data_IF_150332115674
#
_entry.id   IF_150332115674
#
_cell.length_a   1.000
_cell.length_b   1.000
_cell.length_c   1.000
_cell.angle_alpha   90.00
_cell.angle_beta   90.00
_cell.angle_gamma   90.00
#
_symmetry.space_group_name_H-M   'P 1'
#
loop_
_entity.id
_entity.type
_entity.pdbx_description
1 polymer ?
#
# COMPACT_ATOMS: atom_id res chain seq x y z
N UNK A 1 -9.70 7.77 -21.79
CA UNK A 1 -8.73 6.21 -21.51
C UNK A 1 -9.64 5.01 -22.48
N UNK A 2 -9.13 4.12 -22.73
CA UNK A 2 -10.07 3.34 -23.34
C UNK A 2 -10.96 2.32 -22.00
N UNK A 3 -12.02 1.70 -22.20
CA UNK A 3 -12.84 0.73 -21.53
C UNK A 3 -11.99 0.07 -21.31
N UNK A 4 -11.44 -0.82 -21.62
CA UNK A 4 -10.25 -2.18 -21.51
C UNK A 4 -9.28 -1.85 -20.06
N UNK A 5 -8.97 -0.63 -20.46
CA UNK A 5 -7.90 -0.04 -19.21
C UNK A 5 -8.65 0.77 -17.80
N UNK A 6 -9.84 0.88 -17.76
CA UNK A 6 -10.63 1.30 -16.94
C UNK A 6 -11.00 0.26 -15.88
N UNK A 7 -11.37 -1.09 -16.90
CA UNK A 7 -11.62 -1.95 -16.74
C UNK A 7 -10.70 -2.79 -15.62
N UNK A 8 -9.13 -2.70 -16.27
CA UNK A 8 -8.00 -3.34 -15.71
C UNK A 8 -7.44 -2.28 -13.92
N UNK A 9 -7.72 -1.34 -14.91
CA UNK A 9 -7.46 -0.29 -13.36
C UNK A 9 -8.56 -0.71 -11.81
N UNK A 10 -9.55 -1.27 -12.34
CA UNK A 10 -10.61 -1.31 -11.34
C UNK A 10 -10.45 -2.56 -10.92
N UNK A 11 -10.32 -3.37 -11.84
CA UNK A 11 -9.57 -4.67 -11.39
C UNK A 11 -8.55 -4.93 -10.35
N UNK A 12 -6.82 -4.55 -10.67
CA UNK A 12 -6.11 -4.17 -10.07
C UNK A 12 -6.42 -3.33 -8.55
N UNK A 13 -7.18 -2.25 -8.54
CA UNK A 13 -7.58 -1.78 -7.12
C UNK A 13 -8.39 -2.66 -6.51
N UNK A 14 -9.61 -3.51 -6.76
CA UNK A 14 -9.98 -4.49 -6.02
C UNK A 14 -8.90 -5.40 -5.36
N UNK A 15 -8.66 -6.05 -6.71
CA UNK A 15 -7.32 -7.11 -6.23
C UNK A 15 -6.04 -6.97 -5.26
N UNK A 16 -6.04 -5.61 -4.97
CA UNK A 16 -5.07 -5.20 -4.39
C UNK A 16 -5.64 -4.72 -2.82
N UNK A 17 -6.85 -4.08 -2.74
CA UNK A 17 -7.76 -4.39 -1.42
C UNK A 17 -7.65 -5.66 -0.85
N UNK A 18 -8.32 -6.95 -1.70
CA UNK A 18 -8.08 -8.10 -1.96
C UNK A 18 -7.26 -8.35 -0.60
N UNK A 19 -5.43 -8.30 -1.34
CA UNK A 19 -4.28 -8.52 -1.02
C UNK A 19 -4.15 -7.94 0.63
N UNK A 20 -4.82 -6.61 0.98
CA UNK A 20 -4.25 -6.08 1.89
C UNK A 20 -5.62 -7.13 2.70
N UNK A 21 -6.53 -7.43 3.03
CA UNK A 21 -7.02 -8.36 3.57
C UNK A 21 -6.14 -9.61 3.52
N UNK A 22 -5.94 -10.52 3.02
CA UNK A 22 -5.00 -11.31 3.53
C UNK A 22 -3.93 -11.32 3.90
N UNK A 23 -3.30 -10.26 3.97
CA UNK A 23 -1.89 -10.10 4.59
C UNK A 23 -2.29 -9.52 5.78
N UNK A 24 -4.04 -9.06 6.68
CA UNK A 24 -4.16 -9.22 7.71
C UNK A 24 -3.71 -10.10 8.64
N UNK A 25 -4.10 -11.22 8.12
CA UNK A 25 -3.75 -12.30 8.90
C UNK A 25 -2.38 -13.74 8.12
N UNK A 26 -1.32 -12.93 8.04
CA UNK A 26 -0.99 -14.03 6.82
C UNK A 26 -0.37 -15.45 7.24
N UNK A 27 -1.83 -16.49 6.39
CA UNK A 27 -1.32 -17.60 6.21
C UNK A 27 -0.78 -18.29 5.34
N UNK A 28 -0.46 -19.41 5.55
CA UNK A 28 0.21 -20.07 4.15
C UNK A 28 -0.89 -20.34 2.86
N UNK A 29 -2.31 -20.16 3.13
CA UNK A 29 -3.03 -20.55 2.06
C UNK A 29 -3.46 -18.77 1.58
N UNK A 30 -3.14 -17.95 2.51
CA UNK A 30 -3.38 -16.33 2.10
C UNK A 30 -2.55 -15.87 1.07
N UNK A 31 -1.17 -16.33 1.51
CA UNK A 31 0.34 -15.99 0.88
C UNK A 31 0.09 -16.62 -0.62
N UNK A 32 -0.36 -17.81 -1.03
CA UNK A 32 -0.77 -18.36 -2.10
C UNK A 32 -1.60 -18.14 -3.01
N UNK A 33 -2.56 -17.83 -2.33
CA UNK A 33 -3.99 -16.53 -3.04
C UNK A 33 -2.97 -15.33 -3.59
N UNK A 34 -2.45 -14.52 -2.77
CA UNK A 34 -2.14 -13.22 -2.97
C UNK A 34 -1.07 -13.50 -4.11
N UNK A 35 -0.24 -14.01 -3.95
CA UNK A 35 0.55 -14.71 -5.40
C UNK A 35 0.01 -14.88 -6.60
N UNK A 36 -1.27 -15.77 -6.84
CA UNK A 36 -2.26 -15.52 -7.70
C UNK A 36 -2.47 -14.27 -7.78
N UNK A 37 -3.42 -13.69 -7.51
CA UNK A 37 -3.74 -12.33 -7.99
C UNK A 37 -2.69 -11.20 -8.08
N UNK A 38 -1.02 -11.45 -7.68
CA UNK A 38 -0.29 -10.30 -8.37
C UNK A 38 0.06 -11.26 -9.59
N UNK A 39 0.12 -12.28 -9.88
CA UNK A 39 0.61 -13.20 -11.53
C UNK A 39 -0.53 -12.16 -11.97
N UNK A 40 -2.15 -12.41 -11.65
CA UNK A 40 -2.82 -11.84 -12.64
C UNK A 40 -2.58 -10.09 -12.75
N UNK A 41 -2.67 -9.45 -12.05
CA UNK A 41 -2.35 -7.94 -12.00
C UNK A 41 -1.26 -7.70 -12.94
N UNK A 42 0.42 -8.13 -13.19
CA UNK A 42 1.21 -8.23 -13.79
C UNK A 42 0.94 -8.86 -15.37
N UNK A 43 -0.13 -9.75 -15.40
CA UNK A 43 -0.83 -9.87 -16.61
C UNK A 43 -1.72 -8.73 -17.57
N UNK A 44 -2.44 -7.92 -16.60
CA UNK A 44 -3.13 -6.50 -16.99
C UNK A 44 -2.44 -5.94 -16.83
N UNK A 45 -1.19 -5.25 -16.55
CA UNK A 45 -0.88 -4.40 -16.87
C UNK A 45 0.16 -3.85 -17.96
N UNK A 46 0.07 -4.64 -18.95
CA UNK A 46 0.40 -4.12 -20.63
C UNK A 46 -0.84 -3.52 -21.10
N UNK A 47 -1.78 -4.04 -21.10
CA UNK A 47 -3.47 -2.89 -20.88
C UNK A 47 -3.01 -2.12 -20.23
N UNK A 48 -3.00 -1.62 -19.39
CA UNK A 48 -2.58 -0.60 -18.03
C UNK A 48 -1.83 0.27 -18.54
N UNK A 49 -0.81 0.25 -18.73
CA UNK A 49 0.51 0.83 -19.92
C UNK A 49 0.07 1.66 -20.90
N UNK A 50 -0.32 0.61 -22.02
CA UNK A 50 -1.26 1.18 -23.09
C UNK A 50 -2.44 2.03 -23.05
N UNK A 51 -3.09 1.59 -22.42
CA UNK A 51 -4.43 2.59 -22.12
C UNK A 51 -3.76 4.34 -21.26
N UNK A 52 -2.95 4.26 -20.58
CA UNK A 52 -2.09 5.45 -19.86
C UNK A 52 -1.14 6.10 -20.98
N UNK A 53 -0.41 5.29 -21.61
CA UNK A 53 0.31 6.48 -22.68
C UNK A 53 -0.93 6.83 -24.00
N UNK A 54 -1.97 5.90 -24.39
CA UNK A 54 -2.77 6.65 -25.58
C UNK A 54 -3.58 8.04 -24.76
N UNK A 55 -3.58 7.70 -23.62
CA UNK A 55 -4.43 8.79 -22.63
C UNK A 55 -3.86 10.30 -22.62
N UNK A 56 -2.13 9.91 -22.15
CA UNK A 56 -1.66 10.70 -21.68
C UNK A 56 -0.95 11.57 -23.52
N UNK A 57 -0.85 11.08 -24.88
CA UNK A 57 -0.38 11.59 -25.66
C UNK A 57 -1.32 12.48 -26.13
N UNK A 58 -2.94 11.74 -25.72
CA UNK A 58 -4.12 12.94 -25.99
C UNK A 58 -4.12 14.23 -25.08
N UNK A 59 -3.04 14.40 -24.21
CA UNK A 59 -3.45 15.86 -23.54
C UNK A 59 -2.23 16.76 -23.65
N UNK A 60 -3.26 17.37 -24.02
CA UNK A 60 -3.01 19.24 -24.11
C UNK A 60 -2.44 20.06 -23.50
N UNK A 61 -2.04 19.17 -22.55
CA UNK A 61 -1.72 20.44 -21.00
C UNK A 61 -0.34 19.15 -20.77
N UNK A 62 0.88 19.74 -20.72
CA UNK A 62 2.36 19.48 -20.57
C UNK A 62 2.00 18.23 -18.88
N UNK A 63 1.59 19.46 -18.16
CA UNK A 63 1.44 19.25 -16.48
C UNK A 63 1.04 17.82 -16.45
N UNK A 64 0.12 17.72 -16.78
CA UNK A 64 -1.25 16.48 -17.46
C UNK A 64 -0.53 14.72 -17.71
N UNK A 65 0.19 15.76 -18.87
CA UNK A 65 0.77 14.39 -19.31
C UNK A 65 2.03 13.99 -18.79
N UNK A 66 3.01 14.31 -18.23
CA UNK A 66 3.71 13.95 -17.11
C UNK A 66 2.89 13.58 -15.79
N UNK A 67 2.21 14.23 -15.05
CA UNK A 67 1.27 13.68 -14.47
C UNK A 67 1.30 11.86 -14.66
N UNK A 68 0.26 11.77 -15.40
CA UNK A 68 -0.14 10.25 -15.87
C UNK A 68 1.16 9.37 -16.28
N UNK A 69 2.18 9.64 -16.35
CA UNK A 69 3.12 9.20 -16.90
C UNK A 69 3.71 8.61 -15.95
N UNK A 70 4.03 9.78 -14.92
CA UNK A 70 4.66 9.41 -13.24
C UNK A 70 3.70 8.79 -12.60
N UNK A 71 2.31 8.87 -12.07
CA UNK A 71 1.68 7.98 -11.91
C UNK A 71 1.56 6.50 -12.58
N UNK A 72 1.83 6.14 -13.62
CA UNK A 72 1.97 4.92 -14.47
C UNK A 72 3.23 4.67 -14.09
N UNK A 73 4.70 4.89 -14.25
CA UNK A 73 5.88 4.44 -13.41
C UNK A 73 6.02 4.40 -11.71
N UNK A 74 5.04 5.17 -10.88
CA UNK A 74 4.79 4.64 -9.62
C UNK A 74 4.01 3.19 -9.22
N UNK A 75 2.64 3.34 -10.18
CA UNK A 75 1.99 1.92 -10.18
C UNK A 75 3.24 0.57 -10.54
N UNK A 76 3.71 1.00 -11.79
CA UNK A 76 4.65 -0.20 -12.27
C UNK A 76 6.03 -0.26 -11.20
N UNK A 77 6.42 0.22 -10.15
CA UNK A 77 7.24 0.38 -8.91
C UNK A 77 6.76 -0.16 -7.86
N UNK A 78 5.05 -0.21 -7.71
CA UNK A 78 4.72 -0.56 -6.69
C UNK A 78 4.20 -1.83 -6.88
N UNK A 79 3.67 -2.49 -8.00
CA UNK A 79 3.69 -3.77 -8.48
C UNK A 79 4.61 -4.82 -8.19
N UNK A 80 6.13 -4.00 -8.79
CA UNK A 80 7.12 -4.54 -8.86
C UNK A 80 7.49 -4.92 -7.22
N UNK A 81 7.65 -3.97 -6.42
CA UNK A 81 7.85 -4.07 -4.81
C UNK A 81 6.98 -5.47 -4.37
N UNK A 82 5.23 -5.27 -4.65
CA UNK A 82 4.60 -6.36 -4.10
C UNK A 82 4.69 -7.39 -5.04
N UNK A 83 5.43 -7.83 -5.84
CA UNK A 83 5.78 -8.79 -6.78
C UNK A 83 6.90 -9.48 -5.64
N UNK A 84 8.19 -8.43 -5.74
CA UNK A 84 8.85 -9.16 -4.67
C UNK A 84 8.89 -9.31 -3.11
N UNK A 85 7.79 -8.74 -2.65
CA UNK A 85 7.70 -9.26 -1.39
C UNK A 85 6.75 -10.62 -1.05
N UNK A 86 6.14 -10.86 -2.05
CA UNK A 86 5.11 -11.93 -2.24
C UNK A 86 5.82 -13.44 -3.03
N UNK A 87 7.32 -12.91 -3.57
CA UNK A 87 8.08 -14.03 -3.37
C UNK A 87 8.23 -15.59 -3.00
N UNK A 88 7.62 -16.39 -3.65
CA UNK A 88 8.35 -18.03 -2.74
C UNK A 88 9.51 -17.91 -1.83
N UNK A 89 9.42 -18.14 -0.48
CA UNK A 89 10.56 -18.39 0.02
C UNK A 89 10.91 -16.91 0.72
N UNK A 90 10.92 -15.72 -0.20
CA UNK A 90 10.61 -14.63 0.93
C UNK A 90 9.41 -13.54 1.01
N UNK A 91 8.71 -14.07 1.76
CA UNK A 91 7.39 -13.42 1.99
C UNK A 91 7.39 -12.41 3.11
N UNK A 92 7.14 -11.10 3.27
CA UNK A 92 7.31 -10.01 3.48
C UNK A 92 5.67 -9.49 3.69
N UNK A 93 5.13 -9.25 4.31
CA UNK A 93 3.42 -9.37 4.66
C UNK A 93 3.14 -8.09 4.63
N UNK A 94 4.43 -7.23 5.42
CA UNK A 94 4.24 -5.27 5.81
C UNK A 94 4.36 -4.85 4.64
N UNK A 95 5.68 -5.37 4.09
CA UNK A 95 6.27 -4.67 2.67
C UNK A 95 4.90 -5.05 1.46
N UNK A 96 4.03 -6.20 1.46
CA UNK A 96 3.17 -6.83 0.35
C UNK A 96 2.28 -5.52 0.59
N UNK A 97 1.49 -5.78 2.58
CA UNK A 97 0.65 -4.76 2.67
C UNK A 97 0.48 -3.63 1.94
N UNK A 98 1.55 -3.12 2.34
CA UNK A 98 2.07 -1.30 2.12
C UNK A 98 1.84 -1.44 0.74
N UNK A 99 2.76 -1.95 -0.22
CA UNK A 99 2.87 -1.64 -2.02
C UNK A 99 1.22 -2.05 -2.26
N UNK A 100 0.52 -3.21 -1.62
CA UNK A 100 -0.95 -2.88 -2.43
C UNK A 100 -1.89 -2.00 -1.74
N UNK A 101 -1.60 -1.47 -0.64
CA UNK A 101 -2.32 0.18 -0.29
C UNK A 101 -1.89 0.81 -0.86
N UNK A 102 -0.63 1.03 -1.42
CA UNK A 102 -0.71 2.36 -2.24
C UNK A 102 -1.10 1.61 -3.93
N UNK A 103 -1.13 0.69 -4.43
CA UNK A 103 -1.93 0.45 -5.60
C UNK A 103 -2.92 0.73 -5.69
N UNK A 104 -3.85 0.01 -4.44
CA UNK A 104 -5.28 0.57 -4.21
C UNK A 104 -5.68 2.44 -4.40
N UNK A 105 -4.84 3.26 -3.99
CA UNK A 105 -4.74 4.69 -3.64
C UNK A 105 -4.46 5.22 -5.05
N UNK A 106 -3.75 4.30 -5.85
CA UNK A 106 -3.09 5.14 -6.88
C UNK A 106 -4.11 4.64 -8.13
N UNK A 107 -4.56 3.85 -8.24
CA UNK A 107 -5.59 3.06 -9.55
C UNK A 107 -6.71 3.74 -8.90
N UNK A 108 -7.29 4.67 -7.96
CA UNK A 108 -8.62 4.92 -7.44
C UNK A 108 -8.05 6.53 -7.99
N UNK A 109 -7.00 7.09 -7.79
CA UNK A 109 -6.46 8.32 -8.12
C UNK A 109 -6.44 8.45 -9.62
N UNK A 110 -6.26 7.84 -10.34
CA UNK A 110 -5.71 7.65 -11.73
C UNK A 110 -7.05 7.50 -12.25
N UNK A 111 -8.50 7.02 -11.84
CA UNK A 111 -9.46 6.65 -12.21
C UNK A 111 -9.86 8.26 -12.19
N UNK A 112 -10.00 8.60 -10.48
CA UNK A 112 -10.80 9.90 -10.91
C UNK A 112 -9.77 11.19 -11.17
N UNK A 113 -8.74 10.98 -11.74
CA UNK A 113 -8.07 12.15 -12.25
C UNK A 113 -8.51 12.40 -13.80
N UNK A 114 -8.97 11.09 -14.48
CA UNK A 114 -9.71 11.33 -15.72
C UNK A 114 -11.04 11.85 -15.95
N UNK A 115 -11.72 11.95 -14.43
CA UNK A 115 -13.46 12.55 -14.65
C UNK A 115 -13.22 14.43 -14.27
N UNK A 116 -13.31 15.05 -15.18
CA UNK A 116 -13.25 16.20 -14.63
C UNK A 116 -14.16 16.94 -13.59
N UNK A 117 -15.22 16.24 -13.31
CA UNK A 117 -15.82 16.54 -12.51
C UNK A 117 -15.06 16.01 -10.78
N UNK A 118 -15.10 14.64 -10.83
CA UNK A 118 -14.39 14.07 -9.60
C UNK A 118 -13.05 14.84 -9.53
N UNK A 119 -12.23 15.43 -10.41
CA UNK A 119 -10.90 15.93 -10.12
C UNK A 119 -10.55 16.58 -9.36
N UNK A 120 -11.13 17.79 -8.99
CA UNK A 120 -10.78 18.48 -7.83
C UNK A 120 -11.50 17.72 -6.28
N UNK A 121 -12.44 16.64 -6.48
CA UNK A 121 -12.45 16.52 -5.37
C UNK A 121 -11.41 15.22 -5.21
N UNK A 122 -11.64 14.25 -6.36
CA UNK A 122 -9.89 13.52 -5.78
C UNK A 122 -8.83 14.16 -5.19
N UNK A 123 -8.31 15.30 -5.29
CA UNK A 123 -7.15 15.45 -5.18
C UNK A 123 -7.26 16.22 -3.86
N UNK A 124 -8.27 16.90 -3.20
CA UNK A 124 -9.07 17.31 -1.21
C UNK A 124 -8.68 15.63 -1.22
N UNK A 125 -9.46 14.94 -1.63
CA UNK A 125 -9.28 13.47 -0.77
C UNK A 125 -8.01 12.67 -0.46
N UNK A 126 -7.11 12.57 -1.75
CA UNK A 126 -5.99 12.36 -1.66
C UNK A 126 -5.13 12.83 -0.45
N UNK A 127 -4.80 14.44 -0.40
CA UNK A 127 -4.06 15.54 0.51
C UNK A 127 -4.79 14.93 2.16
N UNK A 128 -5.78 14.47 1.87
CA UNK A 128 -6.44 14.21 3.36
C UNK A 128 -5.86 13.22 3.50
N UNK A 129 -5.61 12.23 2.85
CA UNK A 129 -5.66 10.35 3.11
C UNK A 129 -4.04 10.33 3.49
N UNK A 130 -3.56 11.36 2.18
CA UNK A 130 -1.86 10.96 2.81
C UNK A 130 -1.71 11.94 4.19
N UNK A 131 -2.41 12.66 4.82
CA UNK A 131 -2.46 13.31 6.24
C UNK A 131 -2.06 12.31 6.84
N UNK A 132 -3.76 11.50 6.95
CA UNK A 132 -4.11 10.34 8.19
C UNK A 132 -3.67 9.37 7.83
N UNK A 133 -2.92 8.52 6.77
CA UNK A 133 -1.82 7.76 6.67
C UNK A 133 -0.44 8.15 7.75
N UNK A 134 0.14 9.64 7.12
CA UNK A 134 0.90 9.86 7.94
C UNK A 134 0.71 9.84 9.71
N UNK A 135 -0.13 10.55 10.09
CA UNK A 135 -0.64 10.96 11.31
C UNK A 135 -0.47 9.04 12.35
N UNK A 136 -1.46 8.35 11.36
CA UNK A 136 -1.77 7.03 11.93
C UNK A 136 -0.17 6.01 11.73
N UNK A 137 0.71 6.34 11.04
CA UNK A 137 1.98 5.93 11.04
C UNK A 137 2.68 6.15 12.32
N UNK A 138 2.78 7.98 12.70
CA UNK A 138 2.94 8.11 14.15
C UNK A 138 2.53 7.76 15.04
N UNK A 139 1.24 7.99 15.05
CA UNK A 139 0.70 7.28 16.59
C UNK A 139 1.02 6.03 16.88
N UNK A 140 1.25 5.22 15.57
CA UNK A 140 1.43 3.40 15.81
C UNK A 140 3.43 3.57 16.27
N UNK A 141 4.07 4.58 16.25
CA UNK A 141 4.90 4.07 16.13
C UNK A 141 4.90 4.71 17.79
N UNK A 142 4.62 5.77 17.98
CA UNK A 142 4.31 6.55 19.30
C UNK A 142 3.71 5.08 20.55
N UNK A 143 2.45 4.43 20.07
CA UNK A 143 2.10 3.48 20.29
C UNK A 143 3.37 2.07 21.02
N UNK A 144 4.07 2.29 20.02
CA UNK A 144 4.71 0.91 20.28
C UNK A 144 5.99 1.56 21.15
N UNK A 145 6.09 3.16 21.20
CA UNK A 145 7.38 3.29 22.23
C UNK A 145 6.94 3.39 23.64
N UNK A 146 5.53 3.27 23.64
CA UNK A 146 4.87 3.57 25.07
C UNK A 146 5.04 1.97 25.59
N UNK A 147 4.84 1.08 24.61
CA UNK A 147 4.28 -0.19 25.24
C UNK A 147 5.84 -0.72 25.51
N UNK A 148 6.98 -0.58 24.27
CA UNK A 148 8.18 -1.00 24.80
C UNK A 148 8.77 -0.12 26.08
N UNK A 149 8.74 1.25 26.67
CA UNK A 149 9.13 2.07 27.72
C UNK A 149 8.74 1.33 28.81
N UNK A 150 7.29 0.81 28.75
CA UNK A 150 6.37 0.00 29.66
C UNK A 150 7.17 -1.11 30.43
N UNK A 151 7.53 -1.76 29.19
CA UNK A 151 7.90 -3.26 29.41
C UNK A 151 8.99 -3.36 29.99
N UNK A 152 10.06 -2.14 30.10
CA UNK A 152 11.03 -2.19 30.20
C UNK A 152 11.21 -1.82 31.74
N UNK A 153 10.30 -0.55 32.42
CA UNK A 153 9.90 0.06 33.62
C UNK A 153 9.40 -1.86 34.36
N UNK A 154 8.36 -2.39 34.05
CA UNK A 154 7.88 -3.13 34.47
C UNK A 154 9.19 -4.34 34.90
N UNK A 155 10.06 -4.58 33.76
CA UNK A 155 11.20 -5.73 34.35
C UNK A 155 12.31 -5.13 35.16
N UNK A 156 12.44 -3.51 34.96
CA UNK A 156 13.65 -3.63 35.96
C UNK A 156 12.70 -2.92 37.22
N UNK A 157 11.73 -3.01 37.70
CA UNK A 157 10.97 -3.58 38.86
C UNK A 157 11.10 -4.92 39.49
N UNK A 158 10.56 -6.22 38.87
CA UNK A 158 10.58 -7.13 38.81
C UNK A 158 12.10 -7.54 39.23
N UNK A 159 13.04 -7.16 38.47
CA UNK A 159 14.72 -6.66 39.17
C UNK A 159 15.22 -6.63 39.95
N UNK A 160 14.81 -5.20 40.60
CA UNK A 160 15.15 -4.65 41.85
C UNK A 160 13.97 -5.23 43.00
N UNK A 161 12.96 -6.16 42.82
CA UNK A 161 12.43 -6.59 43.73
C UNK A 161 13.04 -7.70 44.06
N UNK A 162 13.24 -8.23 43.20
CA UNK A 162 14.15 -9.68 43.38
C UNK A 162 15.46 -9.62 44.22
N UNK A 163 16.00 -8.39 43.65
CA UNK A 163 17.09 -8.10 44.76
C UNK A 163 17.43 -7.92 46.04
N UNK A 164 16.03 -6.94 46.13
CA UNK A 164 15.73 -6.78 47.52
C UNK A 164 15.32 -8.32 48.07
N UNK A 165 14.44 -9.06 47.68
CA UNK A 165 14.26 -10.19 48.04
C UNK A 165 15.38 -10.99 48.87
N UNK A 166 16.85 -11.01 47.58
CA UNK A 166 17.53 -11.61 47.97
C UNK A 166 18.78 -11.32 48.77
N UNK A 167 18.70 -10.08 49.36
CA UNK A 167 19.21 -9.18 50.77
C UNK A 167 18.33 -9.70 51.65
N UNK A 168 17.20 -10.04 52.41
CA UNK A 168 16.87 -10.10 53.02
C UNK A 168 16.29 -11.71 53.49
N UNK A 169 16.64 -12.84 52.58
CA UNK A 169 17.14 -14.08 53.25
C UNK A 169 18.81 -14.30 53.42
#
# INVERSE_FOLDING_TARGET
MSPECIEALNKMNANSVKIVGLFTEPTEPHVKEAQKIVHTMQGEMPVVEKGIKETADKQTVDEMQKKLLDELQDLNSYLHKLSDSTKPGHVNPNEAKNAAENIADLTTQMFLSIDPKSRRRSELLRRSRRRMKAGEARENTARRESFVAAATTALHAVDTAAAQLRELT
#
